data_IF_420811126699
#
_entry.id   IF_420811126699
#
_cell.length_a   1.000
_cell.length_b   1.000
_cell.length_c   1.000
_cell.angle_alpha   90.00
_cell.angle_beta   90.00
_cell.angle_gamma   90.00
#
_symmetry.space_group_name_H-M   'P 1'
#
loop_
_entity.id
_entity.type
_entity.pdbx_description
1 polymer ?
#
# COMPACT_ATOMS: atom_id res chain seq x y z
N UNK A 1 12.07 3.51 -12.55
CA UNK A 1 11.29 3.21 -12.00
C UNK A 1 10.47 2.22 -11.55
N UNK A 2 10.25 1.01 -10.36
CA UNK A 2 9.52 0.03 -10.62
C UNK A 2 8.12 0.19 -10.72
N UNK A 3 7.64 -0.68 -11.31
CA UNK A 3 6.07 -1.34 -11.02
C UNK A 3 6.17 -2.52 -9.84
N UNK A 4 5.87 -2.63 -8.84
CA UNK A 4 6.51 -3.52 -8.04
C UNK A 4 4.87 -4.43 -7.84
N UNK A 5 5.23 -5.32 -7.65
CA UNK A 5 3.92 -6.21 -7.73
C UNK A 5 3.54 -7.19 -6.05
N UNK A 6 2.07 -7.38 -5.82
CA UNK A 6 1.44 -8.81 -5.64
C UNK A 6 1.81 -9.47 -3.83
N UNK A 7 0.97 -8.79 -2.73
CA UNK A 7 0.87 -9.49 -1.67
C UNK A 7 0.22 -10.84 -1.17
N UNK A 8 0.11 -11.50 -0.40
CA UNK A 8 -0.29 -12.77 -0.08
C UNK A 8 -0.93 -12.58 1.18
N UNK A 9 -2.06 -12.83 2.25
CA UNK A 9 -2.58 -13.33 2.96
C UNK A 9 -4.06 -13.84 3.54
N UNK A 10 -3.56 -14.89 4.38
CA UNK A 10 -4.50 -16.00 4.58
C UNK A 10 -5.66 -15.67 5.95
N UNK A 11 -7.36 -15.70 5.52
CA UNK A 11 -7.44 -15.54 7.17
C UNK A 11 -8.51 -16.56 7.40
N UNK A 12 -9.21 -17.15 7.89
CA UNK A 12 -9.78 -18.75 8.56
C UNK A 12 -10.98 -18.07 9.29
N UNK A 13 -12.25 -18.06 9.00
CA UNK A 13 -13.60 -17.92 9.23
C UNK A 13 -13.97 -17.25 10.43
N UNK A 14 -12.96 -16.02 10.82
CA UNK A 14 -14.02 -15.52 12.20
C UNK A 14 -14.28 -14.38 12.07
N UNK A 15 -15.55 -13.76 11.99
CA UNK A 15 -16.35 -12.67 12.04
C UNK A 15 -15.79 -11.48 12.77
N UNK A 16 -15.38 -10.55 12.22
CA UNK A 16 -14.42 -9.48 13.27
C UNK A 16 -16.07 -9.30 14.26
N UNK A 17 -16.22 -8.75 15.44
CA UNK A 17 -17.15 -8.43 15.65
C UNK A 17 -16.20 -7.34 16.94
N UNK A 18 -16.65 -6.11 16.64
CA UNK A 18 -15.96 -5.01 17.82
C UNK A 18 -16.30 -5.52 19.15
N UNK A 19 -15.76 -5.13 20.21
CA UNK A 19 -15.77 -5.25 21.53
C UNK A 19 -15.93 -4.15 22.26
N UNK A 20 -16.25 -3.37 22.75
CA UNK A 20 -16.67 -1.98 23.16
C UNK A 20 -16.24 -2.44 24.91
N UNK A 21 -14.82 -2.48 25.06
CA UNK A 21 -14.13 -2.26 26.04
C UNK A 21 -14.00 -1.29 27.04
N UNK A 22 -14.92 -0.96 28.43
CA UNK A 22 -15.00 -0.37 29.03
C UNK A 22 -13.72 0.50 29.81
N UNK A 23 -13.40 1.76 29.84
CA UNK A 23 -12.50 2.64 30.66
C UNK A 23 -11.86 2.30 32.33
N UNK A 24 -10.67 1.63 32.20
CA UNK A 24 -10.42 1.59 33.49
C UNK A 24 -9.41 2.72 33.71
N UNK A 25 -9.85 3.86 34.69
CA UNK A 25 -9.72 4.78 35.72
C UNK A 25 -8.13 4.44 36.20
N UNK A 26 -6.69 5.12 36.17
CA UNK A 26 -5.77 4.71 37.57
C UNK A 26 -4.72 5.80 37.43
N UNK A 27 -4.61 6.73 37.70
CA UNK A 27 -3.28 7.62 38.26
C UNK A 27 -2.03 6.93 38.45
N UNK A 28 -1.16 6.34 38.11
CA UNK A 28 0.22 6.54 38.91
C UNK A 28 1.58 6.79 37.97
N UNK A 29 2.28 8.04 38.32
CA UNK A 29 3.28 8.37 37.37
C UNK A 29 4.80 7.15 37.51
N UNK A 30 4.85 6.34 37.19
CA UNK A 30 6.41 5.85 37.51
C UNK A 30 7.10 4.66 36.24
N UNK A 31 8.12 5.09 35.71
CA UNK A 31 8.68 4.12 34.36
C UNK A 31 9.14 3.14 35.17
N UNK A 32 8.37 1.73 34.74
CA UNK A 32 9.31 0.83 34.76
C UNK A 32 8.98 -0.54 33.95
N UNK A 33 9.77 -1.15 33.02
CA UNK A 33 10.00 -2.40 31.91
C UNK A 33 8.30 -2.81 31.80
N UNK A 34 7.86 -2.85 30.79
CA UNK A 34 6.92 -3.94 30.20
C UNK A 34 7.57 -5.62 30.23
N UNK A 35 6.82 -5.86 30.63
CA UNK A 35 6.96 -7.41 30.52
C UNK A 35 5.78 -7.88 29.52
N UNK A 36 6.06 -8.50 28.48
CA UNK A 36 5.24 -8.88 27.40
C UNK A 36 4.58 -10.17 28.21
N UNK A 37 3.06 -9.63 28.42
CA UNK A 37 2.16 -11.18 28.73
C UNK A 37 0.85 -11.20 28.11
N UNK A 38 1.05 -11.35 26.74
CA UNK A 38 0.11 -11.73 25.92
C UNK A 38 0.43 -12.87 24.85
N UNK A 39 0.46 -14.07 24.90
CA UNK A 39 0.55 -14.90 23.41
C UNK A 39 -0.69 -14.34 22.56
N UNK A 40 -0.61 -13.93 21.41
CA UNK A 40 -1.05 -14.31 20.41
C UNK A 40 -0.94 -15.49 19.42
N UNK A 41 -1.73 -15.84 19.46
CA UNK A 41 -1.26 -17.47 18.46
C UNK A 41 -0.98 -16.97 17.24
N UNK A 42 0.02 -17.31 16.66
CA UNK A 42 0.74 -17.22 15.27
C UNK A 42 0.24 -18.20 13.79
N UNK A 43 -0.72 -17.29 13.23
CA UNK A 43 -0.68 -17.51 11.51
C UNK A 43 -1.20 -16.98 10.64
N UNK A 44 -0.78 -15.72 10.71
CA UNK A 44 -0.49 -14.51 9.27
C UNK A 44 0.58 -14.23 9.02
N UNK A 45 0.35 -15.08 7.87
CA UNK A 45 2.03 -14.74 6.58
C UNK A 45 1.54 -14.15 5.36
N UNK A 46 2.64 -13.15 5.45
CA UNK A 46 2.35 -11.36 4.54
C UNK A 46 3.93 -11.89 2.99
N UNK A 47 2.78 -12.32 2.05
CA UNK A 47 3.67 -12.37 0.95
C UNK A 47 3.93 -11.67 -0.05
N UNK A 48 4.44 -9.78 -0.30
CA UNK A 48 4.60 -9.11 -0.90
C UNK A 48 5.61 -9.38 -2.32
N UNK A 49 5.83 -8.83 -3.43
CA UNK A 49 6.75 -9.04 -4.51
C UNK A 49 7.39 -8.11 -4.90
N UNK A 50 9.02 -7.79 -5.50
CA UNK A 50 8.98 -6.76 -6.28
C UNK A 50 9.71 -7.37 -7.22
N UNK A 51 9.57 -6.43 -8.77
CA UNK A 51 9.93 -7.33 -9.93
C UNK A 51 11.15 -5.98 -10.62
N UNK A 52 12.40 -5.82 -10.30
CA UNK A 52 13.17 -5.11 -10.60
C UNK A 52 13.41 -5.39 -12.42
N UNK A 53 12.96 -4.80 -12.95
CA UNK A 53 12.85 -4.51 -14.34
C UNK A 53 14.16 -3.79 -14.93
N UNK A 54 14.79 -4.22 -15.37
CA UNK A 54 16.14 -2.98 -16.26
C UNK A 54 15.47 -2.96 -17.77
N UNK A 55 15.90 -2.22 -18.25
CA UNK A 55 15.41 -1.31 -19.17
C UNK A 55 15.60 -2.38 -20.98
N UNK A 56 15.62 -3.90 -20.52
CA UNK A 56 15.63 -4.25 -21.83
C UNK A 56 14.66 -5.55 -21.77
N UNK A 57 13.63 -5.13 -22.92
CA UNK A 57 12.63 -5.91 -23.42
C UNK A 57 12.15 -7.47 -22.05
N UNK A 58 11.10 -7.39 -22.02
CA UNK A 58 10.06 -7.81 -21.35
C UNK A 58 8.69 -8.22 -21.75
N UNK A 59 8.37 -8.57 -22.49
CA UNK A 59 6.52 -9.14 -22.81
C UNK A 59 6.08 -9.28 -21.34
N UNK A 60 5.31 -8.80 -20.77
CA UNK A 60 4.58 -9.14 -19.49
C UNK A 60 3.47 -10.04 -20.26
N UNK A 61 3.57 -11.70 -20.31
CA UNK A 61 2.93 -12.87 -20.28
C UNK A 61 2.24 -12.70 -19.06
N UNK A 62 1.26 -12.53 -18.89
CA UNK A 62 0.39 -12.69 -17.69
C UNK A 62 -0.32 -13.92 -18.09
N UNK A 63 0.45 -15.33 -18.45
CA UNK A 63 0.22 -16.50 -18.34
C UNK A 63 -0.09 -16.91 -16.79
N UNK A 64 -0.99 -16.87 -16.37
CA UNK A 64 -1.77 -17.56 -15.17
C UNK A 64 -1.22 -18.96 -15.48
N UNK A 65 0.13 -19.12 -14.73
CA UNK A 65 0.24 -20.45 -14.81
C UNK A 65 -0.27 -21.16 -14.33
N UNK A 66 -0.99 -22.23 -14.85
CA UNK A 66 -1.93 -23.15 -14.47
C UNK A 66 -0.82 -24.14 -13.47
N UNK A 67 -1.03 -24.58 -12.30
CA UNK A 67 -0.54 -25.29 -11.65
C UNK A 67 -0.25 -26.73 -12.04
N UNK A 68 0.44 -27.29 -12.30
CA UNK A 68 0.71 -28.42 -13.10
C UNK A 68 0.69 -29.33 -11.68
N UNK A 69 -0.48 -30.47 -11.46
CA UNK A 69 -0.69 -31.37 -10.73
C UNK A 69 -0.36 -32.33 -10.54
N UNK A 70 1.16 -32.26 -11.05
CA UNK A 70 2.16 -33.41 -11.10
C UNK A 70 3.25 -33.40 -10.58
N UNK A 71 3.52 -32.76 -8.87
CA UNK A 71 4.47 -33.08 -8.37
C UNK A 71 5.04 -33.96 -7.37
N UNK A 72 5.25 -35.08 -7.49
CA UNK A 72 4.68 -35.95 -6.45
C UNK A 72 5.78 -35.99 -5.25
N UNK A 73 5.72 -35.14 -4.29
CA UNK A 73 6.79 -35.44 -2.93
C UNK A 73 6.78 -34.12 -1.88
N UNK A 74 5.67 -34.91 -1.02
CA UNK A 74 5.66 -33.88 0.42
C UNK A 74 4.92 -32.79 0.46
N UNK A 75 3.40 -33.27 0.91
CA UNK A 75 2.20 -32.17 0.98
C UNK A 75 2.66 -31.38 2.35
N UNK A 76 3.75 -30.82 2.37
CA UNK A 76 3.19 -29.99 2.80
C UNK A 76 1.82 -28.88 3.10
N UNK A 77 1.26 -29.16 3.93
CA UNK A 77 -0.39 -28.52 3.72
C UNK A 77 0.05 -27.01 4.12
N UNK A 78 0.54 -26.32 3.55
CA UNK A 78 0.66 -24.47 3.82
C UNK A 78 -0.82 -24.09 4.58
N UNK A 79 -0.82 -23.56 5.40
CA UNK A 79 -2.51 -23.21 6.11
C UNK A 79 -2.89 -22.18 5.41
N UNK A 80 -2.03 -21.47 4.37
CA UNK A 80 -2.81 -20.28 3.68
C UNK A 80 -3.63 -20.50 2.87
N UNK A 81 -4.99 -19.79 2.87
CA UNK A 81 -6.19 -19.90 2.30
C UNK A 81 -6.41 -19.01 1.48
N UNK A 82 -5.83 -17.77 1.10
CA UNK A 82 -6.07 -16.69 0.71
C UNK A 82 -4.73 -15.65 -0.06
N UNK A 83 -4.76 -15.55 -0.86
CA UNK A 83 -3.58 -14.77 -1.52
C UNK A 83 -4.05 -12.67 -1.81
N UNK A 84 -3.65 -12.00 -1.12
CA UNK A 84 -4.23 -10.73 -1.90
C UNK A 84 -3.13 -9.57 -2.54
N UNK A 85 -3.61 -9.63 -3.62
CA UNK A 85 -2.51 -9.09 -4.90
C UNK A 85 -3.05 -7.44 -4.55
N UNK A 86 -2.17 -6.84 -3.87
CA UNK A 86 -2.06 -4.89 -4.25
C UNK A 86 -0.98 -4.67 -4.81
N UNK A 87 -1.24 -4.01 -6.25
CA UNK A 87 -0.95 -3.05 -7.12
C UNK A 87 -0.63 -1.38 -6.85
N UNK A 88 0.11 -1.44 -6.38
CA UNK A 88 0.67 0.50 -5.55
C UNK A 88 1.68 0.91 -6.57
N UNK A 89 1.90 1.97 -5.95
CA UNK A 89 3.72 2.50 -6.74
C UNK A 89 4.07 3.35 -5.50
N UNK A 90 5.29 2.97 -5.82
CA UNK A 90 6.49 4.42 -5.57
C UNK A 90 6.79 5.10 -5.97
N UNK A 91 6.67 6.83 -5.39
CA UNK A 91 6.66 7.86 -6.63
C UNK A 91 7.08 8.58 -5.73
N UNK A 92 8.64 8.79 -6.05
CA UNK A 92 10.01 9.89 -6.05
C UNK A 92 9.89 11.78 -7.15
N UNK A 93 9.42 12.55 -6.15
CA UNK A 93 9.08 13.61 -6.80
C UNK A 93 10.52 14.25 -7.13
N UNK A 94 11.08 14.60 -7.81
CA UNK A 94 12.29 15.68 -8.04
C UNK A 94 13.86 14.68 -7.48
N UNK A 95 13.61 13.14 -7.61
CA UNK A 95 14.94 12.77 -7.05
C UNK A 95 15.42 12.36 -8.80
N UNK A 96 14.58 11.65 -9.69
CA UNK A 96 15.23 10.82 -10.61
C UNK A 96 15.51 12.09 -11.94
N UNK A 97 14.38 12.78 -11.74
CA UNK A 97 14.09 13.58 -13.05
C UNK A 97 13.43 15.06 -12.71
N UNK A 98 13.42 16.14 -13.49
CA UNK A 98 12.52 17.35 -13.50
C UNK A 98 11.21 16.98 -12.82
N UNK A 99 10.22 18.01 -11.71
CA UNK A 99 8.92 17.78 -11.70
C UNK A 99 7.97 17.98 -12.74
N UNK A 100 8.15 18.61 -13.31
CA UNK A 100 7.22 18.74 -14.64
C UNK A 100 7.36 17.26 -15.37
N UNK A 101 8.64 16.37 -15.85
CA UNK A 101 8.59 15.82 -16.45
C UNK A 101 8.42 14.19 -16.07
N UNK A 102 8.17 14.21 -14.60
CA UNK A 102 7.88 13.06 -13.99
C UNK A 102 6.31 13.12 -13.75
N UNK A 103 5.48 14.70 -13.43
CA UNK A 103 4.49 14.63 -13.75
C UNK A 103 3.62 13.99 -15.00
N UNK A 104 4.20 14.59 -16.10
CA UNK A 104 4.10 14.23 -17.15
C UNK A 104 4.22 13.00 -17.46
N UNK A 105 5.20 12.10 -17.16
CA UNK A 105 5.35 10.53 -17.29
C UNK A 105 4.30 10.30 -16.62
N UNK A 106 3.97 10.06 -15.63
CA UNK A 106 2.50 9.50 -14.51
C UNK A 106 1.40 9.83 -15.50
N UNK A 107 0.78 10.87 -16.31
CA UNK A 107 -0.28 11.86 -16.96
C UNK A 107 -0.39 10.81 -17.86
N UNK A 108 0.89 10.46 -18.61
CA UNK A 108 1.05 9.51 -19.79
C UNK A 108 1.11 8.56 -19.49
N UNK A 109 2.48 8.23 -20.37
CA UNK A 109 3.27 6.63 -20.49
C UNK A 109 2.21 5.71 -18.69
N UNK A 110 2.87 6.33 -17.93
CA UNK A 110 2.81 4.81 -16.70
C UNK A 110 0.95 4.92 -16.65
N UNK A 111 0.42 5.37 -16.97
CA UNK A 111 -0.97 5.59 -16.92
C UNK A 111 -1.84 5.09 -18.24
N UNK A 112 -1.37 5.59 -19.35
CA UNK A 112 -1.75 4.59 -20.81
C UNK A 112 -0.94 2.81 -20.18
N UNK A 113 -0.29 2.91 -19.73
CA UNK A 113 0.18 1.08 -19.63
C UNK A 113 -0.35 0.72 -19.05
N UNK A 114 -0.85 1.50 -17.68
CA UNK A 114 -1.93 0.50 -16.36
C UNK A 114 -3.13 0.69 -17.39
N UNK A 115 -3.84 1.37 -18.37
CA UNK A 115 -5.30 1.57 -18.70
C UNK A 115 -5.32 0.07 -20.04
N UNK A 116 -4.10 -0.03 -20.58
CA UNK A 116 -3.68 -0.91 -21.37
C UNK A 116 -3.57 -2.81 -20.68
N UNK A 117 -3.05 -2.60 -19.70
CA UNK A 117 -3.07 -3.82 -18.50
C UNK A 117 -4.50 -3.79 -17.93
N UNK A 118 -5.27 -3.04 -17.05
CA UNK A 118 -6.67 -2.91 -17.31
C UNK A 118 -7.42 -3.62 -18.24
N UNK A 119 -7.39 -2.70 -19.60
CA UNK A 119 -8.28 -3.44 -20.74
C UNK A 119 -7.76 -5.16 -21.05
N UNK A 120 -6.21 -5.35 -20.98
CA UNK A 120 -6.50 -7.04 -21.25
C UNK A 120 -6.94 -7.80 -19.96
N UNK A 121 -6.81 -7.27 -18.60
CA UNK A 121 -7.63 -7.63 -17.80
C UNK A 121 -9.04 -8.26 -17.58
N UNK A 122 -9.88 -7.51 -18.54
CA UNK A 122 -11.20 -7.23 -18.31
C UNK A 122 -11.88 -8.52 -18.60
N UNK A 123 -11.44 -9.75 -19.19
CA UNK A 123 -11.99 -11.26 -19.13
C UNK A 123 -11.53 -12.32 -18.18
N UNK A 124 -10.85 -11.73 -17.34
CA UNK A 124 -10.69 -12.48 -15.84
C UNK A 124 -11.69 -11.74 -14.72
N UNK A 125 -12.12 -12.93 -13.98
CA UNK A 125 -13.02 -12.49 -12.58
C UNK A 125 -12.81 -11.36 -12.34
N UNK A 126 -13.59 -11.02 -11.39
CA UNK A 126 -13.03 -9.31 -10.56
C UNK A 126 -12.42 -8.75 -9.81
N UNK A 127 -11.80 -10.47 -9.41
CA UNK A 127 -11.61 -10.07 -8.24
C UNK A 127 -9.83 -10.38 -8.79
N UNK A 128 -9.35 -10.71 -9.80
CA UNK A 128 -7.88 -11.01 -10.54
C UNK A 128 -7.75 -9.84 -11.93
N UNK A 129 -9.05 -9.17 -11.91
CA UNK A 129 -8.82 -7.80 -12.83
C UNK A 129 -7.77 -6.64 -12.56
N UNK A 130 -6.76 -6.21 -12.66
CA UNK A 130 -6.12 -5.18 -12.43
C UNK A 130 -6.38 -3.98 -11.98
N UNK A 131 -6.09 -3.92 -10.89
CA UNK A 131 -6.49 -1.92 -10.21
C UNK A 131 -5.03 -1.63 -9.44
N UNK A 132 -5.12 -0.64 -9.86
CA UNK A 132 -3.95 0.04 -9.31
C UNK A 132 -4.30 1.13 -8.70
N UNK A 133 -3.51 0.86 -7.15
CA UNK A 133 -4.15 1.94 -6.54
C UNK A 133 -2.33 3.32 -6.66
N UNK A 134 -2.65 4.39 -6.45
CA UNK A 134 -1.94 6.20 -6.46
C UNK A 134 -1.86 6.46 -5.18
N UNK A 135 -0.78 7.53 -5.12
CA UNK A 135 -1.09 7.88 -3.97
C UNK A 135 -2.05 9.63 -3.95
N UNK A 136 -2.38 10.04 -3.59
CA UNK A 136 -3.55 11.04 -3.79
C UNK A 136 -3.32 11.55 -4.32
N UNK A 137 -1.98 12.86 -4.19
CA UNK A 137 -1.71 14.02 -5.05
C UNK A 137 -1.34 13.56 -6.80
N UNK A 138 -0.38 12.49 -6.44
CA UNK A 138 -0.22 11.47 -8.04
C UNK A 138 -1.45 11.81 -8.78
N UNK A 139 -2.56 11.20 -7.84
CA UNK A 139 -3.77 10.83 -8.90
C UNK A 139 -4.28 11.69 -9.34
N UNK A 140 -4.63 12.96 -7.79
CA UNK A 140 -4.59 14.12 -8.79
C UNK A 140 -4.46 14.74 -9.85
N UNK A 141 -3.08 14.81 -9.92
CA UNK A 141 -2.18 15.37 -10.83
C UNK A 141 -2.35 14.57 -12.41
N UNK A 142 -3.08 13.21 -12.45
CA UNK A 142 -3.23 12.62 -13.41
C UNK A 142 -4.60 13.05 -13.72
N UNK A 143 -5.19 13.12 -12.70
CA UNK A 143 -6.99 13.36 -13.24
C UNK A 143 -7.46 15.17 -13.26
N UNK A 144 -5.76 15.26 -13.32
CA UNK A 144 -6.44 17.00 -13.51
C UNK A 144 -6.10 17.72 -14.70
N UNK A 145 -6.88 18.49 -15.26
CA UNK A 145 -6.86 19.02 -16.80
C UNK A 145 -5.65 19.41 -17.16
N UNK A 146 -5.62 19.02 -18.33
CA UNK A 146 -3.64 19.37 -18.58
C UNK A 146 -4.16 19.52 -20.82
N UNK A 147 -3.31 20.55 -21.56
CA UNK A 147 -3.32 20.66 -22.61
C UNK A 147 -3.73 18.92 -23.81
N UNK A 148 -2.46 18.45 -23.09
CA UNK A 148 -2.45 16.89 -23.69
C UNK A 148 -3.61 16.12 -23.79
N UNK A 149 -4.58 16.65 -23.20
CA UNK A 149 -5.26 15.39 -22.72
C UNK A 149 -7.01 15.47 -23.86
N UNK A 150 -7.14 14.40 -24.24
CA UNK A 150 -8.23 14.41 -25.46
C UNK A 150 -9.17 14.02 -24.39
N UNK A 151 -10.61 14.61 -24.83
CA UNK A 151 -11.80 14.40 -24.04
C UNK A 151 -12.39 12.78 -23.88
N UNK A 152 -11.79 12.08 -25.20
CA UNK A 152 -12.10 10.53 -24.99
C UNK A 152 -11.14 9.59 -23.74
N UNK A 153 -10.02 10.62 -23.95
CA UNK A 153 -8.84 9.82 -22.74
C UNK A 153 -9.41 10.62 -21.33
N UNK A 154 -10.08 11.59 -21.24
CA UNK A 154 -10.72 11.97 -19.85
C UNK A 154 -12.10 10.98 -19.45
N UNK A 155 -12.84 10.92 -20.36
CA UNK A 155 -13.15 10.08 -20.09
C UNK A 155 -13.37 8.60 -19.84
N UNK A 156 -12.63 7.92 -20.41
CA UNK A 156 -11.68 6.57 -20.08
C UNK A 156 -11.17 6.33 -18.54
N UNK A 157 -10.81 7.91 -18.32
CA UNK A 157 -10.17 7.88 -17.21
C UNK A 157 -10.75 7.82 -15.81
N UNK A 158 -12.18 8.58 -16.15
CA UNK A 158 -12.87 9.01 -15.34
C UNK A 158 -13.83 7.63 -14.83
N UNK A 159 -13.86 6.84 -15.77
CA UNK A 159 -14.47 5.34 -16.10
C UNK A 159 -14.05 4.34 -15.21
N UNK A 160 -12.55 4.79 -15.36
CA UNK A 160 -12.09 3.91 -14.41
C UNK A 160 -11.57 3.92 -13.11
N UNK A 161 -11.92 4.98 -13.11
CA UNK A 161 -11.80 5.71 -11.68
C UNK A 161 -13.14 5.03 -11.05
N UNK A 162 -14.61 5.46 -11.31
CA UNK A 162 -15.87 4.70 -11.27
C UNK A 162 -16.17 3.42 -10.75
N UNK A 163 -15.17 2.20 -11.99
CA UNK A 163 -15.33 1.32 -12.13
C UNK A 163 -14.71 0.85 -10.65
N UNK A 164 -13.70 1.95 -10.32
CA UNK A 164 -12.48 0.85 -9.15
C UNK A 164 -11.48 0.54 -10.09
N UNK A 165 -11.06 1.18 -10.39
CA UNK A 165 -9.61 -0.03 -11.15
C UNK A 165 -8.77 1.29 -11.08
N UNK A 166 -8.79 2.60 -10.99
CA UNK A 166 -7.75 3.38 -10.15
C UNK A 166 -8.29 3.50 -8.95
N UNK A 167 -7.56 3.44 -7.65
CA UNK A 167 -7.54 3.66 -6.95
C UNK A 167 -6.83 4.65 -5.79
N UNK A 168 -6.97 5.12 -5.19
CA UNK A 168 -6.07 6.07 -4.36
C UNK A 168 -5.96 5.77 -2.57
N UNK A 169 -4.90 6.07 -2.18
CA UNK A 169 -4.67 5.95 -0.74
C UNK A 169 -4.74 7.51 0.15
N UNK A 170 -5.22 7.54 1.45
CA UNK A 170 -5.30 9.23 2.08
C UNK A 170 -4.10 9.67 1.63
N UNK A 171 -2.62 9.00 1.91
CA UNK A 171 -1.91 10.33 1.83
C UNK A 171 -1.31 10.56 -0.04
N UNK A 172 -1.02 12.14 0.37
CA UNK A 172 -0.54 13.07 -0.93
C UNK A 172 0.45 11.95 -2.17
N UNK A 173 1.68 11.40 -0.82
CA UNK A 173 2.74 10.77 -1.52
C UNK A 173 3.78 10.53 0.06
N UNK A 174 4.93 10.15 -0.19
CA UNK A 174 5.89 9.72 1.13
C UNK A 174 6.15 11.07 1.52
N UNK A 175 5.50 11.71 2.53
CA UNK A 175 5.83 12.44 3.33
C UNK A 175 7.46 12.34 4.06
N UNK A 176 8.16 13.00 4.42
CA UNK A 176 9.05 13.47 5.19
C UNK A 176 8.08 13.94 6.94
N UNK A 177 7.80 12.38 7.68
CA UNK A 177 6.99 13.31 8.49
C UNK A 177 7.92 14.35 9.56
N UNK A 178 9.00 13.35 9.99
CA UNK A 178 10.01 14.59 10.69
C UNK A 178 10.10 15.74 10.82
N UNK A 179 9.57 16.19 9.66
CA UNK A 179 10.09 17.23 9.20
C UNK A 179 8.75 18.51 8.73
N UNK A 180 7.43 17.76 8.92
CA UNK A 180 6.03 18.26 9.12
C UNK A 180 5.31 18.32 10.20
N UNK A 181 4.96 19.84 10.60
CA UNK A 181 3.67 19.75 11.55
C UNK A 181 2.56 18.79 11.71
N UNK A 182 1.42 18.64 11.97
CA UNK A 182 0.32 17.92 12.14
C UNK A 182 -0.53 18.53 11.00
N UNK A 183 -0.84 19.75 10.53
CA UNK A 183 -1.41 20.92 9.95
C UNK A 183 -0.25 20.43 8.11
N UNK A 184 0.49 20.13 8.22
CA UNK A 184 1.06 19.80 6.80
C UNK A 184 0.59 18.57 6.71
N UNK A 185 0.58 17.60 7.49
CA UNK A 185 0.04 15.82 7.45
C UNK A 185 -1.32 16.13 7.11
N UNK A 186 -1.90 17.08 7.86
CA UNK A 186 -3.44 16.67 7.74
C UNK A 186 -3.92 17.70 6.17
N UNK A 187 -3.56 18.26 5.84
CA UNK A 187 -4.05 18.83 4.38
C UNK A 187 -3.23 18.11 3.09
N UNK A 188 -2.50 16.71 3.25
CA UNK A 188 -1.98 15.62 2.66
C UNK A 188 -3.41 15.33 2.29
N UNK A 189 -4.10 15.13 3.03
CA UNK A 189 -5.69 14.54 3.00
C UNK A 189 -5.99 15.26 1.83
N UNK A 190 -6.02 16.48 1.66
CA UNK A 190 -7.13 17.09 0.68
C UNK A 190 -7.19 16.81 -0.64
N UNK A 191 -6.54 16.17 -1.15
CA UNK A 191 -6.07 15.75 -2.87
C UNK A 191 -7.06 14.64 -2.95
N UNK A 192 -6.75 13.43 -1.68
CA UNK A 192 -7.54 12.18 -2.08
C UNK A 192 -8.94 13.05 -1.56
N UNK A 193 -9.65 13.74 -0.39
CA UNK A 193 -10.52 14.05 -0.13
C UNK A 193 -11.48 14.48 -1.58
N UNK A 194 -10.52 15.73 -2.14
CA UNK A 194 -11.23 16.10 -3.32
C UNK A 194 -11.70 15.48 -4.67
N UNK A 195 -11.15 14.17 -5.11
CA UNK A 195 -11.12 13.14 -5.49
C UNK A 195 -12.10 12.39 -5.73
N UNK A 196 -12.14 11.70 -4.13
CA UNK A 196 -13.09 11.40 -3.88
C UNK A 196 -14.78 12.09 -3.79
N UNK A 197 -14.88 13.38 -3.23
CA UNK A 197 -16.12 14.05 -3.75
C UNK A 197 -16.50 14.28 -5.17
N UNK A 198 -15.65 14.82 -6.04
CA UNK A 198 -15.67 14.47 -7.55
C UNK A 198 -16.13 13.35 -7.92
N UNK A 199 -15.72 12.36 -7.88
CA UNK A 199 -16.31 11.08 -8.34
C UNK A 199 -17.35 10.23 -7.50
N UNK A 200 -17.53 10.90 -6.21
CA UNK A 200 -18.97 10.45 -5.40
C UNK A 200 -18.42 9.30 -4.48
N UNK A 201 -16.83 9.02 -4.29
CA UNK A 201 -16.29 7.60 -3.80
C UNK A 201 -16.32 8.23 -1.75
N UNK A 202 -16.32 6.70 -1.37
CA UNK A 202 -15.97 7.52 0.06
C UNK A 202 -14.74 7.78 0.13
N UNK A 203 -14.41 8.38 1.50
CA UNK A 203 -13.02 8.13 1.80
C UNK A 203 -12.24 6.94 1.72
N UNK A 204 -10.24 6.99 1.60
CA UNK A 204 -10.07 6.26 1.63
C UNK A 204 -9.87 5.98 3.25
N UNK A 205 -9.34 4.66 3.78
CA UNK A 205 -9.56 4.00 4.89
C UNK A 205 -7.85 3.41 4.76
N UNK A 206 -6.87 3.67 4.08
CA UNK A 206 -5.70 3.23 3.77
C UNK A 206 -4.74 4.20 3.66
N UNK A 207 -3.89 4.38 4.48
CA UNK A 207 -2.35 4.73 3.95
C UNK A 207 -1.33 4.39 3.31
N UNK A 208 0.03 4.36 2.58
CA UNK A 208 0.53 3.72 1.98
C UNK A 208 2.20 5.06 2.23
N UNK A 209 3.22 4.44 2.84
CA UNK A 209 4.91 5.18 2.54
C UNK A 209 5.49 4.29 1.80
N UNK A 210 6.20 4.71 1.34
CA UNK A 210 7.97 3.30 1.46
C UNK A 210 9.00 4.65 1.07
N UNK A 211 10.02 4.10 1.14
CA UNK A 211 11.12 4.60 1.18
C UNK A 211 12.24 5.10 3.05
N UNK A 212 10.94 5.57 3.23
CA UNK A 212 11.43 6.90 4.52
C UNK A 212 11.19 5.26 5.38
N UNK A 213 12.45 4.99 6.35
CA UNK A 213 12.44 3.82 7.37
C UNK A 213 11.08 4.11 8.35
N UNK A 214 11.40 5.10 8.85
CA UNK A 214 10.79 5.78 10.20
C UNK A 214 9.90 6.46 9.88
N UNK A 215 9.30 6.78 10.81
CA UNK A 215 8.11 8.35 11.04
C UNK A 215 7.66 8.52 12.28
N UNK A 216 7.90 9.78 12.51
CA UNK A 216 6.98 10.75 13.72
C UNK A 216 5.57 10.31 13.95
N UNK A 217 5.63 9.76 16.13
CA UNK A 217 4.68 9.19 16.30
C UNK A 217 3.39 10.28 15.90
N UNK A 218 3.33 11.49 15.83
CA UNK A 218 2.45 12.54 15.48
C UNK A 218 1.77 12.26 14.19
N UNK A 219 2.34 11.25 13.17
CA UNK A 219 1.51 10.40 12.07
C UNK A 219 0.80 9.52 12.40
N UNK A 220 0.77 9.05 13.55
CA UNK A 220 -0.45 7.90 13.61
C UNK A 220 -1.57 8.84 13.97
N UNK A 221 -1.04 10.12 15.00
CA UNK A 221 -2.44 10.29 15.21
C UNK A 221 -3.32 10.97 14.27
N UNK A 222 -2.76 12.19 13.36
CA UNK A 222 -3.38 12.54 12.23
C UNK A 222 -4.18 11.19 11.09
N UNK A 223 -3.39 10.14 11.07
CA UNK A 223 -3.90 9.37 10.18
C UNK A 223 -5.26 8.76 10.92
N UNK A 224 -5.47 8.75 12.13
CA UNK A 224 -6.64 8.10 12.93
C UNK A 224 -7.68 8.95 12.60
N UNK A 225 -7.37 10.37 12.94
CA UNK A 225 -8.29 11.08 12.96
C UNK A 225 -8.68 11.73 11.45
N UNK A 226 -8.14 11.58 10.73
CA UNK A 226 -8.42 11.62 9.24
C UNK A 226 -8.88 10.15 8.65
N UNK A 227 -8.94 9.44 9.81
CA UNK A 227 -10.22 8.11 9.29
C UNK A 227 -9.42 7.01 8.40
N UNK A 228 -7.87 6.61 8.59
CA UNK A 228 -7.18 6.03 8.12
C UNK A 228 -7.40 4.84 9.14
N UNK A 229 -7.31 3.58 8.68
CA UNK A 229 -7.48 2.75 9.52
C UNK A 229 -6.36 1.65 9.18
N UNK A 230 -5.62 1.62 8.24
CA UNK A 230 -4.82 1.09 7.83
C UNK A 230 -3.55 1.03 7.31
N UNK A 231 -2.54 1.03 7.69
CA UNK A 231 -0.74 1.97 7.21
C UNK A 231 0.19 0.53 6.88
N UNK A 232 0.45 1.30 5.49
CA UNK A 232 1.74 0.22 4.78
C UNK A 232 2.69 1.20 4.99
N UNK A 233 3.92 0.49 5.39
CA UNK A 233 5.37 1.23 5.75
C UNK A 233 6.10 0.64 5.40
N UNK A 234 7.26 0.51 4.14
CA UNK A 234 7.62 0.13 3.05
C UNK A 234 9.30 0.87 3.23
N UNK A 235 10.15 0.13 4.16
CA UNK A 235 11.60 0.76 4.16
C UNK A 235 12.15 0.42 2.92
N UNK A 236 13.25 1.40 2.39
CA UNK A 236 14.12 1.69 1.61
C UNK A 236 15.57 0.77 1.92
N UNK A 237 15.62 -0.21 1.60
CA UNK A 237 16.85 -1.08 1.57
C UNK A 237 18.52 0.16 0.79
N UNK A 238 19.32 0.22 1.41
CA UNK A 238 19.68 -0.33 2.49
C UNK A 238 19.46 0.51 4.06
N UNK A 239 18.78 0.99 3.79
CA UNK A 239 18.41 2.13 5.49
C UNK A 239 18.26 1.20 6.31
N UNK A 240 18.18 1.50 7.49
CA UNK A 240 18.36 0.82 8.97
C UNK A 240 16.87 0.77 9.36
N UNK A 241 16.43 -0.83 9.02
CA UNK A 241 14.77 -0.49 9.57
C UNK A 241 14.73 -0.34 10.69
N UNK A 242 13.33 -0.22 11.56
CA UNK A 242 12.78 0.41 12.71
C UNK A 242 12.13 -1.58 13.15
N UNK A 243 12.87 -1.75 14.00
CA UNK A 243 12.59 -3.47 14.40
C UNK A 243 11.27 -3.31 15.21
N UNK A 244 10.29 -4.03 14.12
CA UNK A 244 8.83 -4.12 14.24
C UNK A 244 7.93 -5.76 14.52
N UNK A 245 7.13 -6.14 14.95
CA UNK A 245 6.55 -7.03 15.00
C UNK A 245 5.62 -7.52 13.25
N UNK A 246 6.06 -6.45 12.65
CA UNK A 246 5.40 -6.58 11.13
C UNK A 246 4.23 -6.12 11.01
N UNK A 247 3.08 -6.58 11.77
CA UNK A 247 1.78 -6.19 11.89
C UNK A 247 1.67 -5.78 13.36
N UNK A 248 1.19 -4.55 13.17
CA UNK A 248 0.98 -3.59 14.53
C UNK A 248 0.28 -2.60 14.64
N UNK A 249 -0.84 -2.52 15.79
CA UNK A 249 -1.34 -1.54 16.60
C UNK A 249 -0.13 0.18 16.38
N UNK A 250 -0.34 0.70 15.51
CA UNK A 250 1.03 1.70 15.84
C UNK A 250 -0.32 3.12 16.41
N UNK A 251 0.06 3.67 17.78
CA UNK A 251 -0.37 4.45 18.68
C UNK A 251 0.26 5.64 18.37
N UNK A 252 -0.03 6.76 18.68
CA UNK A 252 0.00 8.06 18.46
C UNK A 252 0.11 8.71 19.87
N UNK A 253 0.72 9.96 19.84
CA UNK A 253 0.82 10.51 21.34
C UNK A 253 -0.32 10.35 22.02
N UNK A 254 -1.58 10.92 21.44
CA UNK A 254 -2.53 10.99 21.75
C UNK A 254 -3.47 9.78 22.09
N UNK A 255 -3.00 8.59 21.93
CA UNK A 255 -3.73 7.22 22.10
C UNK A 255 -4.23 6.76 21.29
N UNK A 256 -4.83 7.46 19.98
CA UNK A 256 -5.42 7.12 19.08
C UNK A 256 -4.62 5.77 18.11
N UNK A 257 -5.17 5.04 17.27
CA UNK A 257 -4.61 4.03 16.88
C UNK A 257 -4.48 3.60 15.54
N UNK A 258 -3.93 3.21 14.54
CA UNK A 258 -3.69 2.40 13.03
C UNK A 258 -3.37 1.73 13.31
N UNK A 259 -3.34 0.47 11.99
CA UNK A 259 -3.36 -0.87 12.25
C UNK A 259 -2.30 -1.04 10.92
N UNK A 260 -1.50 -1.22 11.27
CA UNK A 260 0.44 -0.49 10.58
C UNK A 260 1.01 -1.93 10.65
N UNK A 261 1.12 -2.08 8.99
CA UNK A 261 1.62 -3.24 8.57
C UNK A 261 3.41 -2.70 8.23
N UNK A 262 4.51 -2.96 8.62
CA UNK A 262 5.90 -2.78 8.74
C UNK A 262 6.41 -3.71 7.51
N UNK A 263 7.03 -3.00 6.59
CA UNK A 263 7.96 -3.59 5.45
C UNK A 263 9.33 -3.45 5.62
N UNK A 264 10.35 -4.42 5.83
CA UNK A 264 11.85 -4.04 5.33
C UNK A 264 12.30 -3.52 3.78
N UNK A 265 11.16 -4.01 3.18
CA UNK A 265 11.58 -3.49 2.05
C UNK A 265 10.32 -2.58 1.47
N UNK A 266 10.18 -2.17 0.32
CA UNK A 266 9.12 -1.71 -0.21
C UNK A 266 7.81 -2.70 -0.38
N UNK A 267 7.65 -3.64 0.04
CA UNK A 267 6.71 -5.06 0.30
C UNK A 267 7.71 -6.17 1.07
N UNK A 268 6.71 -7.23 1.35
CA UNK A 268 7.56 -8.14 0.84
C UNK A 268 8.34 -8.67 -0.27
N UNK A 269 9.26 -9.31 -0.31
CA UNK A 269 9.70 -10.02 -2.07
C UNK A 269 9.52 -11.29 -1.77
N UNK A 270 9.65 -11.81 -3.13
CA UNK A 270 10.13 -13.52 -3.14
C UNK A 270 11.62 -13.58 -3.98
N UNK A 271 12.32 -13.41 -3.57
CA UNK A 271 13.65 -13.83 -4.03
C UNK A 271 13.63 -14.68 -5.38
N UNK A 272 14.20 -14.50 -6.72
CA UNK A 272 14.70 -15.01 -7.21
C UNK A 272 16.11 -15.52 -6.78
N UNK A 273 16.47 -14.64 -5.72
CA UNK A 273 17.52 -15.58 -5.58
C UNK A 273 17.84 -15.62 -3.75
N UNK A 274 17.26 -16.64 -3.03
CA UNK A 274 17.56 -17.33 -1.73
C UNK A 274 18.77 -18.27 -1.92
N UNK A 275 20.02 -17.71 -1.33
CA UNK A 275 20.83 -18.92 -0.72
C UNK A 275 19.83 -19.24 0.76
N UNK A 276 20.01 -20.38 0.77
CA UNK A 276 19.19 -20.83 2.33
C UNK A 276 20.32 -20.34 3.54
N UNK A 277 19.71 -19.85 4.23
CA UNK A 277 19.50 -19.50 5.47
C UNK A 277 18.88 -18.28 6.65
N UNK A 278 18.17 -19.40 7.23
CA UNK A 278 18.07 -19.20 8.60
C UNK A 278 17.19 -20.51 9.03
N UNK A 279 17.33 -20.79 9.91
CA UNK A 279 17.73 -22.29 10.86
C UNK A 279 17.54 -21.70 12.15
#
# INVERSE_FOLDING_TARGET
MCMEPAVVFGQNGGKLTMDKGEAATGTDPSFTTWRPSMLMKPNLMIVLMSLAMSPAFAEVNVKAQQLNPTDPAGKSKTPVTEVIVIIKTHFDIGYTHRVKEIVHHYRTEMIDRAMNIMDQSKSLPLEQQFAWTGPGWVMSKVLEDWDGQTPERRQRLDDYVKAGKFRFHALPFTLESDACEPEEMARGFIFASQLCRKYGMPLPRSGKKTDVPSHGGALATVLAHGGVQFMHIGCNWPSGCVKTPGLFWWEGPDGSRVLTLYSNTYGTCVPSWLPRWYS
#
